data_IF_277178857387
#
_entry.id   IF_277178857387
#
_cell.length_a   1.000
_cell.length_b   1.000
_cell.length_c   1.000
_cell.angle_alpha   90.00
_cell.angle_beta   90.00
_cell.angle_gamma   90.00
#
_symmetry.space_group_name_H-M   'P 1'
#
loop_
_entity.id
_entity.type
_entity.pdbx_description
1 polymer ?
#
# COMPACT_ATOMS: atom_id res chain seq x y z
N UNK A 1 12.40 -11.22 11.67
CA UNK A 1 13.34 -10.74 11.99
C UNK A 1 14.62 -9.51 11.18
N UNK A 2 13.61 -8.47 10.80
CA UNK A 2 15.08 -7.56 10.02
C UNK A 2 16.25 -7.59 10.65
N UNK A 3 16.87 -8.30 10.06
CA UNK A 3 18.75 -8.05 10.28
C UNK A 3 19.54 -6.78 9.73
N UNK A 4 19.49 -6.24 11.23
CA UNK A 4 20.12 -4.90 10.95
C UNK A 4 21.54 -5.48 9.93
N UNK A 5 21.36 -4.35 9.18
CA UNK A 5 22.54 -4.23 8.18
C UNK A 5 23.59 -3.60 8.55
N UNK A 6 24.78 -3.84 9.26
CA UNK A 6 25.79 -2.96 10.33
C UNK A 6 26.23 -1.79 9.21
N UNK A 7 25.73 -1.61 7.97
CA UNK A 7 26.58 -0.33 6.92
C UNK A 7 25.03 -0.66 6.11
N UNK A 8 23.97 -0.71 6.40
CA UNK A 8 22.91 0.20 5.31
C UNK A 8 22.75 1.51 5.89
N UNK A 9 22.64 1.77 4.80
CA UNK A 9 22.06 3.46 4.76
C UNK A 9 20.86 3.43 3.66
N UNK A 10 20.27 4.79 3.59
CA UNK A 10 18.86 5.33 2.87
C UNK A 10 19.28 6.82 2.91
N UNK A 11 19.23 7.09 1.53
CA UNK A 11 19.32 8.38 0.70
C UNK A 11 17.82 8.56 0.23
N UNK A 12 17.37 9.99 1.06
CA UNK A 12 15.51 10.32 0.91
C UNK A 12 15.50 11.19 0.27
N UNK A 13 14.61 11.87 -0.90
CA UNK A 13 14.84 12.84 -1.31
C UNK A 13 13.77 13.69 -0.71
N UNK A 14 13.75 15.12 -0.62
CA UNK A 14 12.82 16.34 0.36
C UNK A 14 11.84 15.79 0.50
N UNK A 15 11.05 15.70 -0.80
CA UNK A 15 9.73 15.43 -0.86
C UNK A 15 9.43 14.05 -0.80
N UNK A 16 10.29 13.16 -0.17
CA UNK A 16 10.01 12.31 0.05
C UNK A 16 9.37 10.95 -1.05
N UNK A 17 9.23 11.28 -2.25
CA UNK A 17 8.29 10.49 -3.45
C UNK A 17 10.21 9.59 -3.94
N UNK A 18 11.01 9.57 -3.63
CA UNK A 18 12.13 8.81 -4.08
C UNK A 18 13.46 8.52 -2.98
N UNK A 19 13.42 6.99 -2.62
CA UNK A 19 14.80 6.57 -1.83
C UNK A 19 15.53 6.09 -2.58
N UNK A 20 16.83 5.78 -1.97
CA UNK A 20 17.76 4.70 -2.56
C UNK A 20 18.17 4.46 -1.44
N UNK A 21 18.00 3.11 -1.27
CA UNK A 21 18.67 2.03 -0.10
C UNK A 21 19.92 1.33 -0.71
N UNK A 22 20.83 1.05 0.13
CA UNK A 22 22.02 0.73 0.36
C UNK A 22 22.81 -0.20 0.87
N UNK A 23 23.18 -1.30 0.62
CA UNK A 23 23.55 -2.61 1.40
C UNK A 23 22.05 -3.15 2.04
N UNK A 24 21.29 -3.55 1.46
CA UNK A 24 20.24 -4.10 1.85
C UNK A 24 20.16 -5.95 1.22
N UNK A 25 19.26 -5.99 0.64
CA UNK A 25 19.22 -7.52 0.05
C UNK A 25 20.41 -7.32 -1.39
N UNK A 26 20.60 -6.30 -1.65
CA UNK A 26 21.18 -6.22 -2.93
C UNK A 26 21.77 -4.20 -2.73
N UNK A 27 23.24 -4.64 -3.48
CA UNK A 27 23.90 -3.12 -2.98
C UNK A 27 23.22 -2.11 -3.11
N UNK A 28 22.08 -1.66 -4.13
CA UNK A 28 21.47 -0.73 -4.27
C UNK A 28 19.55 -1.32 -4.52
N UNK A 29 18.96 -0.39 -4.12
CA UNK A 29 17.28 -0.32 -3.93
C UNK A 29 16.79 0.86 -4.44
N UNK A 30 16.96 1.56 -5.81
CA UNK A 30 15.99 2.81 -6.35
C UNK A 30 14.63 2.52 -5.61
N UNK A 31 14.20 3.39 -5.11
CA UNK A 31 12.29 3.84 -4.87
C UNK A 31 11.91 4.57 -5.18
N UNK A 32 10.65 4.58 -6.17
CA UNK A 32 10.09 5.90 -6.49
C UNK A 32 8.58 5.93 -6.20
N UNK A 33 8.10 6.66 -5.59
CA UNK A 33 6.20 6.65 -5.42
C UNK A 33 5.72 8.01 -5.70
N UNK A 34 4.43 7.67 -5.78
CA UNK A 34 3.77 8.51 -6.57
C UNK A 34 2.23 8.39 -5.88
N UNK A 35 1.26 9.22 -6.03
CA UNK A 35 -0.25 9.13 -5.55
C UNK A 35 -1.25 9.00 -6.59
N UNK A 36 -1.87 7.55 -6.43
CA UNK A 36 -2.63 7.41 -7.67
C UNK A 36 -1.94 6.22 -8.52
N UNK A 37 -2.67 6.29 -9.85
CA UNK A 37 -2.26 5.31 -10.75
C UNK A 37 -1.11 6.31 -11.76
N UNK A 38 0.08 6.27 -11.34
CA UNK A 38 1.67 7.11 -11.92
C UNK A 38 2.42 5.93 -12.38
N UNK A 39 1.83 4.56 -12.88
CA UNK A 39 3.38 4.21 -12.96
C UNK A 39 4.54 4.34 -14.27
N UNK A 40 3.79 5.03 -15.11
CA UNK A 40 4.82 5.27 -15.80
C UNK A 40 5.80 6.47 -15.57
N UNK A 41 5.32 7.92 -15.21
CA UNK A 41 6.17 9.09 -14.27
C UNK A 41 6.73 8.51 -13.37
N UNK A 42 6.65 7.61 -12.23
CA UNK A 42 7.29 6.70 -11.51
C UNK A 42 8.54 5.93 -11.95
N UNK A 43 8.67 5.26 -13.22
CA UNK A 43 9.02 4.61 -13.50
C UNK A 43 10.51 5.55 -14.28
N UNK A 44 9.90 6.59 -14.91
CA UNK A 44 10.49 7.44 -15.78
C UNK A 44 11.55 8.18 -14.67
N UNK A 45 11.16 8.43 -13.72
CA UNK A 45 12.04 9.09 -12.19
C UNK A 45 12.77 8.37 -11.81
N UNK A 46 12.49 6.57 -11.80
CA UNK A 46 13.28 5.63 -11.15
C UNK A 46 14.42 5.56 -12.51
N UNK A 47 14.17 5.74 -13.22
CA UNK A 47 15.42 5.47 -14.91
C UNK A 47 16.44 6.29 -14.73
N UNK A 48 15.66 8.28 -14.26
CA UNK A 48 16.73 9.11 -14.20
C UNK A 48 17.63 9.14 -12.79
N UNK A 49 17.27 8.53 -12.21
CA UNK A 49 18.31 8.02 -10.99
C UNK A 49 19.14 7.30 -11.33
N UNK A 50 18.78 5.86 -12.03
CA UNK A 50 19.67 4.59 -12.36
C UNK A 50 20.18 5.34 -13.16
N UNK A 51 20.13 6.08 -14.07
CA UNK A 51 21.60 6.34 -15.36
C UNK A 51 22.27 7.45 -14.49
N UNK A 52 21.99 8.41 -13.78
CA UNK A 52 22.82 8.84 -12.62
C UNK A 52 24.02 7.92 -11.82
N UNK A 53 23.30 6.88 -11.31
CA UNK A 53 24.20 6.14 -10.25
C UNK A 53 25.01 5.09 -11.35
N UNK A 54 24.29 4.42 -12.62
CA UNK A 54 25.23 4.02 -13.30
C UNK A 54 26.43 4.86 -14.07
N UNK A 55 26.19 5.94 -14.31
CA UNK A 55 27.43 6.77 -14.65
C UNK A 55 28.48 7.12 -13.76
N UNK A 56 28.32 6.49 -12.55
CA UNK A 56 29.30 6.50 -11.15
C UNK A 56 30.02 5.10 -11.29
N UNK A 57 29.07 4.24 -10.89
CA UNK A 57 29.58 2.49 -11.07
C UNK A 57 28.77 1.80 -11.75
N UNK A 58 29.36 0.74 -12.15
CA UNK A 58 29.41 -0.10 -12.56
C UNK A 58 28.44 -0.94 -12.02
N UNK A 59 27.28 -1.43 -12.72
CA UNK A 59 26.01 -2.47 -12.33
C UNK A 59 26.51 -4.24 -12.58
N UNK A 60 26.41 -5.17 -11.62
CA UNK A 60 26.40 -6.61 -12.25
C UNK A 60 25.37 -7.01 -13.01
N UNK A 61 25.83 -7.06 -14.29
CA UNK A 61 25.03 -7.38 -15.61
C UNK A 61 25.68 -8.25 -15.77
N UNK A 62 24.60 -9.43 -16.43
CA UNK A 62 24.55 -10.93 -17.19
C UNK A 62 23.96 -10.39 -19.02
N UNK A 63 24.57 -10.78 -19.72
CA UNK A 63 24.02 -10.57 -21.17
C UNK A 63 22.68 -10.91 -21.46
N UNK A 64 22.54 -12.19 -20.99
CA UNK A 64 21.61 -13.41 -20.71
C UNK A 64 20.68 -13.34 -19.48
N UNK A 65 21.16 -12.90 -18.21
CA UNK A 65 20.23 -13.48 -17.25
C UNK A 65 19.75 -11.60 -16.71
N UNK A 66 20.85 -10.78 -17.09
CA UNK A 66 19.94 -9.00 -16.96
C UNK A 66 21.16 -8.33 -15.41
N UNK A 67 20.49 -8.07 -14.72
CA UNK A 67 20.71 -7.41 -13.54
C UNK A 67 20.89 -8.38 -12.90
N UNK A 68 22.13 -8.75 -11.99
CA UNK A 68 22.58 -9.93 -11.17
C UNK A 68 21.83 -9.35 -9.78
N UNK A 69 21.51 -10.26 -9.14
CA UNK A 69 20.87 -9.98 -7.59
C UNK A 69 20.85 -11.23 -7.23
N UNK A 70 20.81 -11.03 -5.50
CA UNK A 70 20.54 -12.44 -4.35
C UNK A 70 19.50 -12.59 -4.25
N UNK A 71 18.15 -11.97 -5.22
CA UNK A 71 17.13 -12.16 -4.53
C UNK A 71 16.43 -13.30 -6.36
N UNK A 72 16.11 -14.27 -6.62
CA UNK A 72 15.74 -14.72 -7.51
C UNK A 72 14.28 -14.41 -8.30
N UNK A 73 13.61 -13.34 -7.34
CA UNK A 73 12.35 -12.63 -7.78
C UNK A 73 12.54 -11.42 -8.78
N UNK A 74 14.17 -10.70 -8.87
CA UNK A 74 14.32 -9.91 -9.04
C UNK A 74 15.31 -10.05 -10.92
N UNK A 75 15.66 -11.28 -10.67
CA UNK A 75 16.59 -11.48 -12.05
C UNK A 75 16.06 -10.92 -13.38
N UNK A 76 17.26 -10.49 -14.13
CA UNK A 76 16.46 -9.50 -15.38
C UNK A 76 16.03 -8.02 -15.28
N UNK A 77 15.40 -7.28 -15.16
CA UNK A 77 15.34 -6.01 -15.03
C UNK A 77 15.93 -5.57 -13.90
N UNK A 78 15.55 -6.01 -12.90
CA UNK A 78 15.14 -5.69 -11.19
C UNK A 78 14.57 -4.86 -10.74
N UNK A 79 13.33 -5.20 -11.71
CA UNK A 79 11.89 -3.95 -11.48
C UNK A 79 11.15 -4.97 -10.66
N UNK A 80 10.64 -4.08 -9.55
CA UNK A 80 9.37 -4.29 -8.67
C UNK A 80 7.83 -2.98 -9.16
N UNK A 81 7.56 -3.21 -10.18
CA UNK A 81 6.48 -2.53 -9.88
C UNK A 81 5.21 -2.73 -9.19
N UNK A 82 4.87 -1.91 -8.11
CA UNK A 82 3.72 -2.23 -7.56
C UNK A 82 2.60 -1.34 -7.09
N UNK A 83 1.32 -1.72 -7.29
CA UNK A 83 -0.21 -0.20 -6.78
C UNK A 83 -0.72 -0.73 -5.65
N UNK A 84 -0.53 0.44 -4.87
CA UNK A 84 -1.14 0.04 -3.72
C UNK A 84 -2.65 0.60 -3.83
N UNK A 85 -3.49 -0.24 -3.22
CA UNK A 85 -5.10 -0.23 -3.74
C UNK A 85 -6.54 -0.60 -3.09
N UNK A 86 -7.60 -0.15 -2.27
CA UNK A 86 -8.40 -0.08 -1.41
C UNK A 86 -9.17 -1.03 -2.43
N UNK A 87 -10.27 -1.70 -2.23
CA UNK A 87 -10.95 -2.65 -2.55
C UNK A 87 -12.32 -3.49 -1.53
N UNK A 88 -12.88 -2.58 -1.17
CA UNK A 88 -13.67 -3.02 -0.71
C UNK A 88 -15.14 -3.09 -1.11
N UNK A 89 -15.53 -2.74 -2.30
CA UNK A 89 -16.57 -3.09 -3.30
C UNK A 89 -16.66 -4.35 -3.46
N UNK A 90 -15.35 -4.65 -4.23
CA UNK A 90 -14.95 -6.45 -4.15
C UNK A 90 -14.64 -7.40 -3.01
N UNK A 91 -14.70 -6.76 -1.98
CA UNK A 91 -14.41 -7.78 -0.58
C UNK A 91 -15.90 -7.79 -0.44
N UNK A 92 -16.96 -6.81 -0.33
CA UNK A 92 -18.38 -6.70 -0.19
C UNK A 92 -18.93 -7.86 -0.90
N UNK A 93 -18.79 -7.65 -2.12
CA UNK A 93 -19.57 -8.20 -3.32
C UNK A 93 -19.14 -9.40 -3.27
N UNK A 94 -18.32 -10.16 -2.49
CA UNK A 94 -17.69 -11.31 -2.99
C UNK A 94 -16.87 -11.67 -4.43
N UNK A 95 -16.64 -10.42 -4.76
CA UNK A 95 -15.89 -10.84 -6.03
C UNK A 95 -14.20 -11.02 -6.41
N UNK A 96 -13.80 -10.41 -4.50
CA UNK A 96 -12.24 -10.33 -4.85
C UNK A 96 -11.35 -11.30 -5.45
N UNK A 97 -11.81 -12.39 -4.36
CA UNK A 97 -11.33 -14.16 -5.21
C UNK A 97 -10.93 -14.36 -6.63
N UNK A 98 -11.96 -13.91 -7.47
CA UNK A 98 -12.10 -13.91 -8.21
C UNK A 98 -11.45 -13.12 -9.44
N UNK A 99 -10.68 -11.69 -8.88
CA UNK A 99 -10.26 -10.84 -9.26
C UNK A 99 -9.06 -10.93 -9.29
N UNK A 100 -8.33 -11.46 -7.88
CA UNK A 100 -7.28 -12.17 -7.35
C UNK A 100 -6.70 -13.46 -8.72
N UNK A 101 -8.06 -14.22 -8.61
CA UNK A 101 -7.28 -15.20 -10.24
C UNK A 101 -7.13 -14.84 -11.61
N UNK A 102 -7.66 -13.89 -11.84
CA UNK A 102 -7.52 -12.90 -12.94
C UNK A 102 -6.29 -12.28 -12.58
N UNK A 103 -5.62 -11.35 -11.91
CA UNK A 103 -5.14 -10.75 -11.88
C UNK A 103 -3.66 -11.98 -11.75
N UNK A 104 -3.77 -13.26 -11.55
CA UNK A 104 -2.76 -13.90 -11.40
C UNK A 104 -2.25 -14.25 -12.40
N UNK A 105 -3.39 -14.88 -13.84
CA UNK A 105 -2.87 -15.09 -14.96
C UNK A 105 -2.46 -14.49 -15.73
N UNK A 106 -2.28 -13.19 -15.49
CA UNK A 106 -1.33 -12.18 -16.17
C UNK A 106 -0.04 -11.88 -15.62
N UNK A 107 0.67 -12.63 -14.87
CA UNK A 107 1.84 -12.51 -13.93
C UNK A 107 1.91 -11.54 -12.83
N UNK A 108 0.79 -11.38 -12.44
CA UNK A 108 0.79 -10.65 -11.36
C UNK A 108 0.88 -11.19 -9.71
N UNK A 109 1.36 -10.60 -8.85
CA UNK A 109 0.71 -11.01 -7.28
C UNK A 109 0.09 -9.98 -6.52
N UNK A 110 -0.74 -10.79 -5.85
CA UNK A 110 -1.76 -9.79 -4.80
C UNK A 110 -1.44 -10.00 -3.53
N UNK A 111 -0.75 -9.18 -2.90
CA UNK A 111 -0.67 -9.29 -1.19
C UNK A 111 -1.78 -8.57 -0.51
N UNK A 112 -2.05 -8.64 0.91
CA UNK A 112 -2.88 -7.78 2.20
C UNK A 112 -1.83 -6.91 2.35
N UNK A 113 -2.39 -5.79 2.70
CA UNK A 113 -1.30 -4.71 3.62
C UNK A 113 -1.06 -4.94 4.88
N UNK A 114 -2.03 -5.92 5.62
CA UNK A 114 -1.77 -6.22 7.05
C UNK A 114 -2.19 -7.83 7.12
N UNK A 115 -0.53 -8.42 7.46
CA UNK A 115 -1.09 -9.88 7.77
C UNK A 115 -0.32 -10.78 6.66
N UNK A 116 0.31 -12.30 7.25
CA UNK A 116 0.06 -13.12 5.87
C UNK A 116 -0.46 -14.27 6.29
N UNK A 117 -1.97 -14.02 4.82
CA UNK A 117 -3.21 -15.20 5.50
C UNK A 117 -3.69 -14.22 4.32
N UNK A 118 -5.17 -14.98 4.52
CA UNK A 118 -6.53 -15.14 3.38
C UNK A 118 -7.20 -14.09 3.24
N UNK A 119 -7.41 -12.89 4.46
CA UNK A 119 -7.75 -11.75 4.54
C UNK A 119 -6.79 -10.75 5.21
N UNK A 120 -6.67 -9.92 4.41
CA UNK A 120 -6.24 -8.66 4.94
C UNK A 120 -7.24 -7.76 5.74
N UNK A 121 -6.68 -7.29 6.48
CA UNK A 121 -7.88 -6.20 7.45
C UNK A 121 -7.18 -4.81 6.40
N UNK A 122 -8.16 -3.77 6.38
CA UNK A 122 -8.56 -2.95 6.00
C UNK A 122 -9.13 -2.94 4.16
N UNK A 123 -9.21 -3.86 3.90
CA UNK A 123 -9.45 -4.15 2.37
C UNK A 123 -8.35 -3.50 1.34
N UNK A 124 -7.18 -3.09 1.72
CA UNK A 124 -5.87 -2.35 1.26
C UNK A 124 -4.93 -3.89 0.79
N UNK A 125 -5.08 -3.50 -0.42
CA UNK A 125 -4.19 -4.47 -1.71
C UNK A 125 -3.26 -4.11 -2.10
N UNK A 126 -1.91 -5.21 -2.12
CA UNK A 126 -0.74 -4.86 -3.27
C UNK A 126 -0.36 -5.61 -4.51
N UNK A 127 -0.44 -4.73 -5.23
CA UNK A 127 -0.82 -5.97 -6.88
C UNK A 127 0.85 -5.24 -7.17
N UNK A 128 1.37 -6.54 -7.52
CA UNK A 128 2.79 -6.16 -7.82
C UNK A 128 2.86 -7.49 -9.21
N UNK A 129 4.02 -7.18 -9.95
CA UNK A 129 4.86 -7.92 -11.40
C UNK A 129 5.13 -8.82 -10.38
N UNK A 130 5.11 -10.55 -10.90
CA UNK A 130 6.05 -11.37 -10.50
C UNK A 130 7.13 -11.51 -11.52
N UNK A 131 6.92 -11.61 -12.94
CA UNK A 131 7.55 -11.63 -13.96
C UNK A 131 8.77 -10.69 -14.11
N UNK A 132 10.50 -10.43 -14.03
CA UNK A 132 11.42 -10.15 -14.14
C UNK A 132 12.01 -9.93 -15.66
N UNK A 133 12.01 -11.33 -15.65
CA UNK A 133 13.15 -11.69 -16.93
C UNK A 133 12.33 -11.93 -18.13
N UNK A 134 12.75 -11.57 -19.19
CA UNK A 134 11.92 -11.57 -20.78
C UNK A 134 10.84 -10.84 -20.58
N UNK A 135 10.83 -10.02 -20.57
CA UNK A 135 9.73 -8.68 -20.26
C UNK A 135 11.11 -7.40 -20.29
N UNK A 136 10.48 -6.53 -20.85
CA UNK A 136 11.27 -4.85 -20.55
C UNK A 136 10.79 -4.39 -19.62
N UNK A 137 10.71 -3.71 -18.71
CA UNK A 137 10.60 -2.79 -17.94
C UNK A 137 9.09 -1.79 -18.19
N UNK A 138 9.67 -1.32 -19.34
CA UNK A 138 8.15 -0.71 -19.55
C UNK A 138 7.02 -1.51 -20.10
N UNK A 139 7.42 -2.63 -20.44
CA UNK A 139 6.14 -4.10 -20.93
C UNK A 139 5.38 -4.33 -19.77
N UNK A 140 6.30 -4.43 -18.41
CA UNK A 140 5.91 -5.03 -17.40
C UNK A 140 4.92 -3.24 -16.62
N UNK A 141 5.03 -2.38 -16.70
CA UNK A 141 4.62 -0.97 -16.29
C UNK A 141 3.36 -1.21 -16.78
N UNK A 142 3.11 -1.40 -18.47
CA UNK A 142 2.29 -1.20 -19.36
C UNK A 142 1.03 -2.14 -18.92
N UNK A 143 1.38 -3.39 -18.66
CA UNK A 143 0.57 -4.86 -18.29
C UNK A 143 0.02 -4.25 -17.16
N UNK A 144 0.81 -3.77 -16.06
CA UNK A 144 0.44 -3.71 -14.87
C UNK A 144 -0.86 -2.51 -14.57
N UNK A 145 -0.57 -1.23 -15.63
CA UNK A 145 -1.36 -0.35 -15.79
C UNK A 145 -2.69 -0.41 -16.55
N UNK A 146 -2.98 -1.62 -17.56
CA UNK A 146 -4.31 -2.28 -18.32
C UNK A 146 -5.00 -3.05 -16.79
N UNK A 147 -3.74 -4.00 -16.26
CA UNK A 147 -4.61 -4.57 -15.11
C UNK A 147 -5.21 -3.78 -14.37
N UNK A 148 -4.96 -2.53 -13.52
CA UNK A 148 -5.21 -1.81 -12.69
C UNK A 148 -6.57 -1.14 -13.51
N UNK A 149 -6.39 -0.64 -14.25
CA UNK A 149 -7.75 -0.27 -14.71
C UNK A 149 -8.62 -1.10 -14.98
N UNK A 150 -8.78 -2.22 -15.22
CA UNK A 150 -9.35 -3.40 -15.06
C UNK A 150 -10.12 -3.46 -13.63
N UNK A 151 -9.27 -3.57 -12.27
CA UNK A 151 -9.50 -3.63 -11.60
C UNK A 151 -10.35 -2.41 -10.59
N UNK A 152 -10.05 -1.18 -11.27
CA UNK A 152 -10.34 -0.06 -10.70
C UNK A 152 -11.90 0.03 -11.24
N UNK A 153 -12.15 -0.38 -12.15
CA UNK A 153 -13.28 -0.54 -12.93
C UNK A 153 -14.47 -1.57 -12.47
N UNK A 154 -14.13 -2.21 -11.94
CA UNK A 154 -14.84 -3.75 -11.37
C UNK A 154 -15.03 -2.82 -9.80
N UNK A 155 -14.10 -2.40 -8.91
CA UNK A 155 -14.42 -2.07 -7.68
C UNK A 155 -15.25 -0.51 -7.78
N UNK A 156 -15.39 0.31 -8.55
CA UNK A 156 -16.28 0.92 -9.01
C UNK A 156 -17.89 1.08 -9.26
N UNK A 157 -17.91 -0.31 -9.39
CA UNK A 157 -18.89 -0.79 -10.16
C UNK A 157 -19.70 -1.35 -8.98
N UNK A 158 -18.68 -2.39 -8.37
CA UNK A 158 -19.44 -3.29 -7.32
C UNK A 158 -19.63 -2.04 -5.78
N UNK A 159 -19.15 -0.59 -5.89
CA UNK A 159 -19.26 0.15 -4.99
C UNK A 159 -20.91 1.35 -5.10
N UNK A 160 -21.14 1.19 -6.50
CA UNK A 160 -22.07 1.71 -7.46
C UNK A 160 -23.33 0.83 -6.68
N UNK A 161 -22.79 -0.40 -7.60
CA UNK A 161 -24.08 -1.34 -7.26
C UNK A 161 -24.35 -1.21 -5.51
N UNK A 162 -23.81 -1.56 -4.53
CA UNK A 162 -23.45 -1.41 -3.19
C UNK A 162 -24.45 -0.09 -2.66
N UNK A 163 -24.15 1.41 -3.53
CA UNK A 163 -24.72 2.61 -2.99
C UNK A 163 -26.54 2.45 -3.67
N UNK A 164 -26.38 1.81 -4.50
CA UNK A 164 -28.14 1.61 -5.00
C UNK A 164 -28.41 0.80 -4.68
N UNK A 165 -28.29 -0.45 -4.00
CA UNK A 165 -29.36 -1.78 -3.53
C UNK A 165 -29.21 -1.73 -1.72
N UNK A 166 -27.94 -0.76 -1.17
CA UNK A 166 -28.04 -1.31 0.13
C UNK A 166 -27.13 0.29 0.65
N UNK A 167 -27.84 1.26 0.48
CA UNK A 167 -26.96 2.73 0.60
C UNK A 167 -27.41 2.34 2.36
N UNK A 168 -28.92 2.62 2.71
CA UNK A 168 -28.91 2.62 4.45
C UNK A 168 -28.47 1.57 5.09
N UNK A 169 -27.68 0.67 5.14
CA UNK A 169 -27.37 -0.41 5.48
C UNK A 169 -25.81 -0.13 5.72
N UNK A 170 -25.05 0.24 4.30
CA UNK A 170 -24.07 0.73 4.33
C UNK A 170 -23.71 2.34 5.02
N UNK A 171 -24.59 3.37 4.96
CA UNK A 171 -24.22 4.37 6.17
C UNK A 171 -24.55 3.94 7.48
N UNK A 172 -25.36 3.05 7.65
CA UNK A 172 -24.99 2.60 9.10
C UNK A 172 -23.75 1.90 9.68
N UNK A 173 -23.71 0.93 8.67
CA UNK A 173 -22.06 0.98 8.68
C UNK A 173 -20.62 1.63 9.25
N UNK A 174 -20.72 2.95 8.04
CA UNK A 174 -19.84 3.80 7.89
C UNK A 174 -20.03 4.39 8.96
N UNK A 175 -21.55 5.19 9.56
CA UNK A 175 -20.94 5.96 10.99
C UNK A 175 -20.75 4.74 11.65
N UNK A 176 -21.35 3.75 12.38
CA UNK A 176 -20.73 3.15 13.18
C UNK A 176 -19.29 2.89 13.41
N UNK A 177 -18.61 2.74 12.54
CA UNK A 177 -17.16 2.57 11.94
C UNK A 177 -16.68 4.33 12.38
N UNK A 178 -16.89 5.39 11.78
CA UNK A 178 -16.56 6.66 12.54
C UNK A 178 -16.85 6.59 14.14
N UNK A 179 -17.86 5.92 14.50
CA UNK A 179 -18.37 6.39 15.74
C UNK A 179 -17.34 5.84 16.60
N UNK A 180 -16.96 4.45 16.29
CA UNK A 180 -16.04 3.55 16.77
C UNK A 180 -14.12 4.07 16.77
N UNK A 181 -13.94 5.11 15.93
CA UNK A 181 -12.83 5.75 16.10
C UNK A 181 -12.73 6.98 15.85
N UNK A 182 -13.83 7.83 16.90
CA UNK A 182 -14.33 8.78 17.49
C UNK A 182 -14.11 8.93 18.63
N UNK A 183 -14.24 7.58 19.20
CA UNK A 183 -15.27 7.75 21.13
C UNK A 183 -14.42 6.53 21.40
N UNK A 184 -13.77 5.34 20.77
CA UNK A 184 -13.49 4.30 21.72
C UNK A 184 -12.01 4.46 22.29
N UNK A 185 -11.79 3.96 23.64
CA UNK A 185 -10.85 3.86 24.40
C UNK A 185 -9.53 3.12 24.58
N UNK A 186 -10.03 1.98 24.26
CA UNK A 186 -9.27 0.70 23.36
C UNK A 186 -9.73 0.27 22.57
N UNK A 187 -8.52 0.16 20.95
CA UNK A 187 -8.88 -0.25 20.19
C UNK A 187 -7.65 -1.21 19.56
N UNK A 188 -8.02 -2.68 18.92
CA UNK A 188 -7.26 -3.38 18.49
C UNK A 188 -6.30 -3.09 17.25
N UNK A 189 -5.41 -3.32 16.63
CA UNK A 189 -5.03 -2.96 15.34
C UNK A 189 -6.08 -3.40 14.18
N UNK A 190 -6.84 -4.57 13.70
CA UNK A 190 -7.63 -4.89 13.11
C UNK A 190 -8.70 -4.31 13.42
N UNK A 191 -9.52 -4.16 14.23
CA UNK A 191 -10.31 -3.22 14.16
C UNK A 191 -10.27 -2.03 14.26
N UNK A 192 -9.33 -1.29 14.35
CA UNK A 192 -8.89 0.04 13.79
C UNK A 192 -8.66 0.19 11.78
N UNK A 193 -7.85 -0.97 11.73
CA UNK A 193 -7.78 -1.17 9.90
C UNK A 193 -8.85 -1.32 9.31
N UNK A 194 -9.98 -2.10 9.87
CA UNK A 194 -11.13 -2.18 9.16
C UNK A 194 -12.12 -0.99 9.48
N UNK A 195 -12.36 -0.62 10.87
CA UNK A 195 -13.30 0.67 10.79
C UNK A 195 -12.60 1.54 9.61
N UNK A 196 -10.78 2.19 9.95
CA UNK A 196 -10.53 3.20 9.06
C UNK A 196 -10.59 2.64 7.46
N UNK A 197 -10.98 1.66 7.29
CA UNK A 197 -11.25 1.30 5.72
C UNK A 197 -12.85 1.46 5.48
N UNK A 198 -13.47 1.18 6.13
CA UNK A 198 -15.36 1.41 5.99
C UNK A 198 -15.62 3.66 6.51
N UNK A 199 -14.33 4.01 6.92
CA UNK A 199 -14.10 5.62 6.77
C UNK A 199 -14.04 6.07 5.51
N UNK A 200 -13.31 5.58 4.88
CA UNK A 200 -12.36 5.60 3.75
C UNK A 200 -13.46 5.41 2.60
N UNK A 201 -13.89 4.12 2.89
CA UNK A 201 -14.82 3.94 1.85
C UNK A 201 -16.28 5.00 2.20
N UNK A 202 -16.46 5.60 3.27
CA UNK A 202 -17.89 6.74 3.19
C UNK A 202 -16.93 7.69 3.07
N UNK A 203 -15.80 8.25 2.90
CA UNK A 203 -15.29 10.08 2.67
C UNK A 203 -15.65 9.03 0.73
N UNK A 204 -15.74 8.46 0.24
CA UNK A 204 -15.26 8.44 -1.02
C UNK A 204 -16.22 7.90 -1.65
N UNK A 205 -17.63 7.45 -0.90
CA UNK A 205 -18.98 7.86 -1.80
C UNK A 205 -19.69 8.92 -0.77
N UNK A 206 -19.26 9.88 -0.36
CA UNK A 206 -20.00 11.01 -0.09
C UNK A 206 -20.65 10.57 0.87
N UNK A 207 -20.62 9.43 2.29
CA UNK A 207 -21.65 9.57 3.36
C UNK A 207 -20.69 10.45 4.32
N UNK A 208 -19.33 10.64 4.28
CA UNK A 208 -18.73 11.31 5.18
C UNK A 208 -18.27 12.90 4.45
N UNK A 209 -18.61 14.17 4.29
CA UNK A 209 -17.76 14.78 3.73
C UNK A 209 -17.07 15.94 4.28
N UNK A 210 -16.82 15.98 5.90
CA UNK A 210 -16.12 16.91 6.45
C UNK A 210 -14.78 15.91 7.03
N UNK A 211 -14.54 15.12 6.56
CA UNK A 211 -13.39 14.41 6.41
C UNK A 211 -12.51 14.22 5.10
N UNK A 212 -11.41 14.48 5.15
CA UNK A 212 -10.36 14.68 4.08
C UNK A 212 -9.96 13.37 3.59
N UNK A 213 -9.29 13.12 2.58
CA UNK A 213 -8.43 11.73 1.82
C UNK A 213 -7.24 11.81 2.54
N UNK A 214 -6.71 12.93 2.67
CA UNK A 214 -5.44 13.05 3.91
C UNK A 214 -5.71 12.67 4.84
N UNK A 215 -6.54 13.21 5.33
CA UNK A 215 -6.90 12.52 6.96
C UNK A 215 -7.12 11.21 7.24
N UNK A 216 -7.78 10.63 6.05
CA UNK A 216 -8.37 9.17 6.68
C UNK A 216 -6.44 7.96 5.83
N UNK A 217 -5.62 9.33 5.79
CA UNK A 217 -4.01 8.34 5.13
C UNK A 217 -3.75 8.54 6.76
N UNK A 218 -3.65 9.50 7.56
CA UNK A 218 -2.50 10.01 8.73
C UNK A 218 -2.95 8.57 9.72
N UNK A 219 -4.73 8.47 9.42
CA UNK A 219 -5.29 7.28 10.13
C UNK A 219 -4.64 6.34 9.74
N UNK A 220 -4.05 5.51 9.01
CA UNK A 220 -3.75 4.53 8.44
C UNK A 220 -2.06 4.39 8.59
N UNK A 221 -1.58 5.40 8.81
CA UNK A 221 -0.26 5.04 9.05
C UNK A 221 -0.07 5.39 10.88
N UNK A 222 -0.78 6.51 11.49
CA UNK A 222 -0.20 6.46 13.33
C UNK A 222 -0.86 6.10 13.99
N UNK A 223 -1.95 4.51 13.09
CA UNK A 223 -2.35 3.79 13.49
C UNK A 223 -1.44 2.26 14.26
N UNK A 224 0.08 2.58 13.11
CA UNK A 224 1.03 1.34 13.32
C UNK A 224 1.90 1.22 14.61
N UNK A 225 2.08 0.28 15.22
CA UNK A 225 2.76 -0.16 16.01
C UNK A 225 3.75 0.91 16.20
N UNK A 226 5.25 1.09 15.18
CA UNK A 226 6.32 1.83 14.76
C UNK A 226 5.58 2.96 15.39
N UNK A 227 4.24 4.00 14.72
CA UNK A 227 4.32 5.24 15.17
C UNK A 227 3.50 5.20 16.42
N UNK A 228 2.57 4.57 16.89
CA UNK A 228 2.42 4.66 18.64
C UNK A 228 3.88 4.77 19.32
N UNK A 229 4.55 3.86 19.12
CA UNK A 229 5.51 3.98 20.41
C UNK A 229 6.83 5.15 20.05
N UNK A 230 6.69 5.76 18.93
CA UNK A 230 7.33 6.91 18.44
C UNK A 230 6.60 7.66 19.56
N UNK A 231 5.10 7.94 18.88
CA UNK A 231 4.40 8.80 19.61
C UNK A 231 4.70 8.63 21.49
N UNK A 232 4.66 7.37 21.87
CA UNK A 232 4.61 6.99 22.83
C UNK A 232 6.46 7.29 23.80
N UNK A 233 7.06 7.56 23.07
CA UNK A 233 8.62 7.16 23.13
C UNK A 233 8.81 6.50 24.28
N UNK A 234 8.10 5.41 24.30
CA UNK A 234 8.94 4.11 25.40
C UNK A 234 8.06 2.94 24.78
N UNK A 235 8.36 2.44 25.17
CA UNK A 235 7.84 0.52 24.97
C UNK A 235 6.28 0.42 25.56
N UNK A 236 5.46 -0.23 25.04
CA UNK A 236 4.15 -0.26 25.25
C UNK A 236 3.30 -2.01 25.44
N UNK A 237 3.26 -2.38 26.62
CA UNK A 237 2.62 -3.97 26.54
C UNK A 237 1.46 -3.73 25.71
N UNK A 238 0.85 -4.88 25.05
CA UNK A 238 -0.42 -5.04 24.45
C UNK A 238 -1.88 -4.15 24.23
N UNK A 239 -2.23 -3.96 25.93
CA UNK A 239 -3.13 -2.73 25.98
C UNK A 239 -2.86 -1.60 26.01
N UNK A 240 -2.09 -1.34 26.41
CA UNK A 240 -1.09 0.18 26.35
C UNK A 240 -0.79 0.55 25.01
N UNK A 241 -0.48 -0.33 23.67
CA UNK A 241 -0.87 -0.15 22.24
C UNK A 241 -1.97 -0.06 21.76
N UNK A 242 -3.16 -0.58 22.27
CA UNK A 242 -4.59 -0.74 21.95
C UNK A 242 -5.48 1.29 22.75
N UNK A 243 -4.95 0.80 23.89
CA UNK A 243 -5.28 2.59 24.57
C UNK A 243 -4.59 3.62 23.95
N UNK A 244 -3.40 3.92 23.43
CA UNK A 244 -2.79 5.24 22.79
C UNK A 244 -2.95 4.80 20.97
N UNK A 245 -3.18 3.82 20.60
CA UNK A 245 -3.83 3.95 19.10
C UNK A 245 -5.18 4.14 19.00
N UNK A 246 -6.14 4.35 20.01
CA UNK A 246 -7.17 4.98 20.60
C UNK A 246 -7.45 6.51 20.75
N UNK A 247 -6.71 6.86 21.60
CA UNK A 247 -6.19 8.07 22.22
C UNK A 247 -5.46 8.64 20.43
N UNK A 248 -4.43 8.27 19.74
CA UNK A 248 -3.67 9.32 18.78
C UNK A 248 -4.94 9.46 17.42
N UNK A 249 -5.81 8.60 17.24
CA UNK A 249 -7.53 8.34 16.04
C UNK A 249 -8.12 9.18 16.44
N UNK A 250 -8.12 9.54 17.60
CA UNK A 250 -9.30 10.39 18.22
C UNK A 250 -8.78 12.00 17.80
N UNK A 251 -7.29 12.12 18.22
CA UNK A 251 -6.79 13.03 18.00
C UNK A 251 -6.82 13.64 16.87
N UNK A 252 -6.34 12.67 15.90
CA UNK A 252 -6.00 13.30 13.98
C UNK A 252 -7.43 13.32 14.14
N UNK A 253 -8.91 12.87 14.44
CA UNK A 253 -10.14 13.09 13.80
C UNK A 253 -10.55 14.56 14.19
N UNK A 254 -10.13 15.09 15.75
CA UNK A 254 -10.73 16.22 16.50
C UNK A 254 -9.72 17.55 16.14
N UNK A 255 -8.74 17.06 15.18
CA UNK A 255 -8.02 18.28 15.20
C UNK A 255 -8.76 18.75 13.46
N UNK A 256 -9.02 19.83 12.82
CA UNK A 256 -9.85 20.65 11.94
C UNK A 256 -8.57 20.43 11.20
#
# INVERSE_FOLDING_TARGET
>A
MMRRHGFGAVMIREDETASVMFNEEDHIRIQCMAPGLQLEQVLEDAFRLDDRFEAGMAYAFDKRLGYLTTCVTNVGTGLRASVMVHLPGLVATKQLQKTIEAIRRYGFVVRGMYGEGSRPASNIFQISNQVTLGKTELEIVQDLSDVMEQVIMQERVCRTKLKQKFHIVMEDRIFRAYGMLKHSRILAQKEAADAISDLRLGVQMGYIEHISSQKVNELVLFSQPAFLRKFAQRDMNELEEKVIRAAAIREILDTY
#
